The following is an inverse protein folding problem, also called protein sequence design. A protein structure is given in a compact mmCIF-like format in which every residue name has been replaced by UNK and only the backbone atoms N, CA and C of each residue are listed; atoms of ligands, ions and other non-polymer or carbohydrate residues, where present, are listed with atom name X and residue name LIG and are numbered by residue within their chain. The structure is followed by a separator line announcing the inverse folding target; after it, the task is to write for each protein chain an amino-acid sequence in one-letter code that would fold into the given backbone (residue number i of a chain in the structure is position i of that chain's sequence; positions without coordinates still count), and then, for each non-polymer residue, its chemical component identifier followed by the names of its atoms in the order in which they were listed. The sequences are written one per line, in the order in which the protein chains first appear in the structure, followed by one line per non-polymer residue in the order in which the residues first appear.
data_IF_108855216495
#
_entry.id   IF_108855216495
#
_cell.length_a   1.000
_cell.length_b   1.000
_cell.length_c   1.000
_cell.angle_alpha   90.00
_cell.angle_beta   90.00
_cell.angle_gamma   90.00
#
_symmetry.space_group_name_H-M   'P 1'
#
loop_
_entity.id
_entity.type
_entity.pdbx_description
1 polymer ?
#
# COMPACT_ATOMS: atom_id res chain seq x y z
N UNK A 1 -2.46 -24.71 15.51
CA UNK A 1 -0.85 -25.10 15.50
C UNK A 1 -0.43 -26.31 14.51
N UNK A 2 -0.37 -27.57 15.24
CA UNK A 2 -0.62 -28.93 14.64
C UNK A 2 -0.83 -29.19 13.38
N UNK A 3 -2.49 -28.83 12.99
CA UNK A 3 -3.11 -29.10 12.09
C UNK A 3 -2.82 -27.84 10.92
N UNK A 4 -2.25 -26.79 10.94
CA UNK A 4 -1.66 -25.85 10.52
C UNK A 4 -0.27 -26.32 9.99
N UNK A 5 0.93 -26.82 10.68
CA UNK A 5 1.57 -27.52 10.23
C UNK A 5 1.57 -28.86 9.07
N UNK A 6 0.67 -29.31 9.41
CA UNK A 6 0.14 -30.59 8.79
C UNK A 6 -0.19 -29.72 7.30
N UNK A 7 -0.89 -28.76 7.05
CA UNK A 7 -1.79 -28.57 5.89
C UNK A 7 -0.32 -28.00 5.08
N UNK A 8 0.67 -27.18 6.30
CA UNK A 8 1.82 -25.68 5.14
C UNK A 8 2.80 -27.39 5.11
N UNK A 9 2.96 -28.45 5.41
CA UNK A 9 3.69 -29.43 5.12
C UNK A 9 3.49 -30.36 3.84
N UNK A 10 2.19 -30.28 3.72
CA UNK A 10 1.38 -30.98 2.75
C UNK A 10 1.86 -30.23 1.19
N UNK A 11 2.33 -29.45 1.57
CA UNK A 11 2.33 -28.75 -0.23
C UNK A 11 3.81 -27.83 -0.71
N UNK A 12 4.43 -27.21 0.09
CA UNK A 12 4.99 -26.55 -0.31
C UNK A 12 6.14 -25.89 1.08
N UNK A 13 6.28 -26.05 1.70
CA UNK A 13 7.84 -26.43 2.81
C UNK A 13 8.52 -27.53 2.01
N UNK A 14 9.91 -27.32 1.81
CA UNK A 14 11.13 -27.87 1.31
C UNK A 14 11.34 -28.21 2.68
N UNK A 15 11.24 -29.17 3.31
CA UNK A 15 11.37 -29.96 4.60
C UNK A 15 12.42 -30.80 4.40
N UNK A 16 12.48 -31.42 2.90
CA UNK A 16 13.80 -32.56 2.77
C UNK A 16 14.87 -32.06 2.65
N UNK A 17 15.40 -30.53 2.81
CA UNK A 17 16.46 -30.03 2.73
C UNK A 17 16.73 -29.46 4.32
N UNK A 18 15.82 -29.80 5.20
CA UNK A 18 15.87 -28.79 6.33
C UNK A 18 16.04 -29.99 7.76
N UNK A 19 16.68 -28.69 8.87
CA UNK A 19 16.87 -30.19 10.38
C UNK A 19 15.93 -30.48 10.88
N UNK A 20 14.82 -30.31 9.91
CA UNK A 20 13.01 -31.34 10.31
C UNK A 20 12.53 -32.02 9.35
N UNK A 21 13.73 -32.39 9.07
CA UNK A 21 12.83 -33.78 7.69
C UNK A 21 12.56 -35.03 9.02
N UNK A 22 11.51 -35.70 8.29
CA UNK A 22 11.12 -36.62 8.91
C UNK A 22 10.43 -36.54 10.33
N UNK A 23 10.47 -35.38 11.20
CA UNK A 23 9.98 -35.53 12.45
C UNK A 23 8.46 -34.61 12.14
N UNK A 24 7.85 -35.29 13.30
CA UNK A 24 6.16 -35.25 13.42
C UNK A 24 6.38 -33.68 14.02
N UNK A 25 5.27 -33.25 13.84
CA UNK A 25 4.63 -31.36 13.94
C UNK A 25 4.82 -31.50 15.75
N UNK A 26 4.40 -32.42 16.53
CA UNK A 26 4.78 -32.54 18.03
C UNK A 26 6.29 -32.32 18.35
N UNK A 27 7.40 -32.79 17.48
CA UNK A 27 8.33 -33.23 17.73
C UNK A 27 9.12 -31.98 17.44
N UNK A 28 8.37 -31.18 15.83
CA UNK A 28 9.25 -29.65 15.74
C UNK A 28 8.48 -28.88 17.12
N UNK A 29 7.60 -28.74 17.04
CA UNK A 29 6.91 -27.43 18.00
C UNK A 29 8.16 -27.93 19.07
N UNK A 30 8.52 -28.98 19.43
CA UNK A 30 9.23 -29.19 20.96
C UNK A 30 11.16 -28.64 20.76
N UNK A 31 10.97 -28.86 19.43
CA UNK A 31 12.61 -28.84 18.94
C UNK A 31 13.37 -27.24 19.35
N UNK A 32 14.44 -27.35 19.83
CA UNK A 32 15.00 -26.42 20.67
C UNK A 32 15.46 -25.09 19.83
N UNK A 33 15.54 -25.57 18.11
CA UNK A 33 15.63 -24.53 17.24
C UNK A 33 13.68 -24.07 16.47
N UNK A 34 13.19 -24.13 17.36
CA UNK A 34 11.97 -23.80 17.31
C UNK A 34 11.23 -23.11 17.75
N UNK A 35 10.84 -21.63 17.69
CA UNK A 35 9.97 -20.97 18.41
C UNK A 35 8.83 -20.55 18.10
N UNK A 36 7.73 -20.86 19.05
CA UNK A 36 6.04 -20.21 18.54
C UNK A 36 6.44 -18.49 19.27
N UNK A 37 5.56 -17.97 18.29
CA UNK A 37 5.80 -16.28 17.83
C UNK A 37 4.49 -15.56 17.44
N UNK A 38 4.16 -14.73 18.00
CA UNK A 38 3.06 -13.72 17.27
C UNK A 38 3.65 -13.33 16.22
N UNK A 39 2.45 -12.71 15.37
CA UNK A 39 3.29 -12.29 14.15
C UNK A 39 2.42 -10.67 14.25
N UNK A 40 2.68 -9.61 13.76
CA UNK A 40 1.95 -8.48 13.84
C UNK A 40 2.49 -7.58 12.56
N UNK A 41 0.94 -6.94 11.83
CA UNK A 41 1.37 -6.37 10.64
C UNK A 41 0.58 -5.06 10.41
N UNK A 42 1.06 -4.21 10.46
CA UNK A 42 0.14 -2.64 9.77
C UNK A 42 -0.23 -2.44 8.17
N UNK A 43 -1.09 -3.33 7.73
CA UNK A 43 -1.73 -3.17 6.55
C UNK A 43 -2.43 -1.89 6.26
N UNK A 44 -1.71 -0.86 4.93
CA UNK A 44 -2.69 0.75 5.29
C UNK A 44 -3.62 -0.17 4.72
N UNK A 45 -5.14 0.94 4.90
CA UNK A 45 -6.55 0.88 4.18
C UNK A 45 -6.18 0.84 2.84
N UNK A 46 -7.08 0.35 1.84
CA UNK A 46 -6.75 0.50 0.66
C UNK A 46 -5.62 -0.34 0.04
N UNK A 47 -5.00 -0.83 0.98
CA UNK A 47 -3.63 -1.64 0.01
C UNK A 47 -4.13 -2.89 -1.01
N UNK A 48 -3.20 -2.29 -1.96
CA UNK A 48 -3.32 -3.64 -3.13
C UNK A 48 -2.88 -4.73 -2.54
N UNK A 49 -3.89 -5.80 -4.02
CA UNK A 49 -3.29 -7.01 -3.71
C UNK A 49 -1.66 -7.11 -3.99
N UNK A 50 -1.23 -8.17 -3.42
CA UNK A 50 0.44 -8.09 -3.47
C UNK A 50 1.59 -6.86 -3.11
N UNK A 51 0.52 -6.18 -2.57
CA UNK A 51 1.40 -4.97 -1.67
C UNK A 51 2.47 -5.51 -0.61
N UNK A 52 3.46 -5.45 0.04
CA UNK A 52 4.77 -6.07 0.74
C UNK A 52 4.68 -4.90 1.78
N UNK A 53 4.57 -5.14 2.93
CA UNK A 53 5.30 -4.55 4.25
C UNK A 53 5.48 -5.53 4.99
N UNK A 54 6.81 -4.97 6.14
CA UNK A 54 7.42 -5.01 7.36
C UNK A 54 6.02 -6.01 8.20
N UNK A 55 6.79 -6.81 8.55
CA UNK A 55 5.68 -7.66 10.19
C UNK A 55 6.76 -7.70 11.26
N UNK A 56 6.68 -7.58 11.96
CA UNK A 56 7.13 -7.79 13.77
C UNK A 56 6.32 -9.22 14.06
N UNK A 57 8.05 -9.54 14.63
CA UNK A 57 7.34 -11.11 15.01
C UNK A 57 8.16 -10.89 16.38
N UNK A 58 7.34 -11.53 17.34
CA UNK A 58 7.76 -11.85 18.48
C UNK A 58 7.72 -13.24 19.38
N UNK A 59 8.25 -13.48 20.29
CA UNK A 59 8.45 -14.76 20.92
C UNK A 59 7.43 -14.94 21.84
N UNK A 60 6.43 -16.43 22.49
CA UNK A 60 5.10 -15.46 22.60
C UNK A 60 5.72 -15.50 24.52
N UNK A 61 5.14 -14.80 25.17
CA UNK A 61 5.58 -14.74 26.96
C UNK A 61 5.15 -16.20 27.47
N UNK A 62 6.48 -16.29 28.39
CA UNK A 62 6.42 -17.37 28.83
C UNK A 62 7.22 -18.86 28.26
N UNK A 63 7.75 -18.56 26.75
CA UNK A 63 8.30 -19.41 26.01
C UNK A 63 9.44 -20.07 26.33
N UNK A 64 10.33 -20.55 26.29
CA UNK A 64 11.87 -20.83 26.62
C UNK A 64 12.92 -20.47 25.48
N UNK A 65 11.94 -19.41 24.31
CA UNK A 65 12.94 -19.15 23.61
C UNK A 65 13.64 -17.71 24.08
N UNK A 66 14.82 -17.63 23.79
CA UNK A 66 16.36 -16.94 24.72
C UNK A 66 16.33 -15.76 23.07
N UNK A 67 16.37 -15.99 22.12
CA UNK A 67 16.75 -15.18 20.90
C UNK A 67 15.97 -16.03 19.56
N UNK A 68 15.26 -14.66 18.50
CA UNK A 68 14.70 -14.75 17.30
C UNK A 68 15.98 -14.95 16.44
N UNK A 69 16.98 -14.53 16.78
CA UNK A 69 18.80 -14.27 15.71
C UNK A 69 18.92 -15.28 14.89
N UNK A 70 18.62 -14.75 13.64
CA UNK A 70 18.69 -15.66 12.10
C UNK A 70 17.98 -16.76 11.92
N UNK A 71 16.27 -16.69 12.67
CA UNK A 71 15.36 -17.32 12.09
C UNK A 71 15.16 -16.98 11.01
N UNK A 72 14.13 -17.97 10.50
CA UNK A 72 13.02 -17.91 9.83
C UNK A 72 11.63 -17.89 10.08
N UNK A 73 10.85 -17.22 9.92
CA UNK A 73 9.17 -17.12 9.67
C UNK A 73 8.94 -18.12 8.68
N UNK A 74 8.47 -19.23 9.08
CA UNK A 74 7.34 -19.74 7.86
C UNK A 74 6.49 -18.99 7.63
N UNK A 75 5.44 -19.58 6.66
CA UNK A 75 4.62 -18.37 6.05
C UNK A 75 3.52 -19.49 6.65
N UNK A 76 2.95 -17.58 7.15
CA UNK A 76 1.55 -17.14 8.37
C UNK A 76 0.85 -16.24 7.85
N UNK A 77 -0.66 -16.49 8.23
CA UNK A 77 -1.64 -16.15 7.39
C UNK A 77 -1.91 -15.05 8.69
N UNK A 78 -2.15 -13.97 8.04
CA UNK A 78 -2.59 -12.79 9.07
C UNK A 78 -4.11 -12.64 9.09
N UNK A 79 -4.52 -12.00 9.78
CA UNK A 79 -6.05 -11.66 10.22
C UNK A 79 -6.07 -10.46 10.56
N UNK A 80 -6.78 -9.67 10.61
CA UNK A 80 -7.76 -8.78 10.99
C UNK A 80 -7.91 -8.93 12.51
N UNK A 81 -7.17 -8.02 12.95
CA UNK A 81 -7.84 -7.94 14.57
C UNK A 81 -6.98 -8.15 15.73
N UNK A 82 -6.59 -8.26 17.24
CA UNK A 82 -5.73 -8.64 17.83
C UNK A 82 -5.89 -10.38 17.61
N UNK A 83 -4.56 -10.61 18.25
CA UNK A 83 -4.44 -12.34 17.92
C UNK A 83 -5.74 -12.85 19.03
N UNK A 84 -6.39 -14.31 18.10
CA UNK A 84 -7.57 -14.73 18.78
C UNK A 84 -7.09 -15.46 19.72
N UNK A 85 -8.07 -15.48 21.08
CA UNK A 85 -7.63 -16.75 21.58
C UNK A 85 -8.54 -18.08 21.14
N UNK A 86 -7.99 -19.04 21.16
CA UNK A 86 -8.65 -20.59 20.83
C UNK A 86 -10.10 -20.70 21.11
N UNK A 87 -10.34 -20.79 20.15
CA UNK A 87 -12.14 -20.68 20.06
C UNK A 87 -12.72 -19.85 19.38
N UNK A 88 -11.99 -18.41 19.52
CA UNK A 88 -13.09 -17.13 18.96
C UNK A 88 -13.41 -17.47 17.24
N UNK A 89 -14.12 -16.32 16.81
CA UNK A 89 -14.72 -16.23 15.22
C UNK A 89 -13.72 -15.93 14.38
N UNK A 90 -13.47 -17.02 13.20
CA UNK A 90 -12.83 -17.03 12.03
C UNK A 90 -12.60 -15.55 11.55
N UNK A 91 -11.84 -14.76 11.30
CA UNK A 91 -11.68 -13.53 10.73
C UNK A 91 -10.95 -13.71 9.75
N UNK A 92 -11.36 -13.01 8.48
CA UNK A 92 -11.14 -12.83 6.98
C UNK A 92 -9.24 -12.78 6.81
N UNK A 93 -8.73 -13.67 6.62
CA UNK A 93 -7.06 -14.11 5.99
C UNK A 93 -6.69 -12.67 5.18
N UNK A 94 -6.22 -11.48 5.11
CA UNK A 94 -6.10 -10.34 4.64
C UNK A 94 -4.40 -10.72 4.12
N UNK A 95 -3.49 -11.00 5.05
CA UNK A 95 -2.38 -11.10 4.05
C UNK A 95 -2.36 -12.59 4.45
N UNK A 96 -0.37 -12.51 3.99
CA UNK A 96 0.87 -13.59 4.26
C UNK A 96 1.81 -13.11 5.03
N UNK A 97 2.63 -13.78 5.68
CA UNK A 97 3.89 -13.28 6.10
C UNK A 97 4.88 -14.75 5.91
N UNK A 98 6.20 -14.18 5.59
CA UNK A 98 7.89 -15.06 5.72
C UNK A 98 8.57 -14.39 5.54
N UNK A 99 9.85 -15.11 5.77
CA UNK A 99 11.06 -14.45 5.38
C UNK A 99 12.01 -14.31 6.95
N UNK A 100 13.24 -14.37 6.44
CA UNK A 100 14.23 -14.14 7.70
C UNK A 100 13.82 -13.03 8.76
N UNK A 101 14.14 -13.24 10.02
CA UNK A 101 14.09 -12.31 11.14
C UNK A 101 14.98 -11.95 11.79
N UNK A 102 14.97 -10.52 11.40
CA UNK A 102 15.95 -9.43 11.59
C UNK A 102 16.02 -9.03 13.37
N UNK A 103 16.56 -8.98 14.02
CA UNK A 103 16.89 -8.69 15.28
C UNK A 103 18.12 -7.43 15.06
N UNK A 104 17.25 -6.11 15.76
CA UNK A 104 18.61 -4.90 15.50
C UNK A 104 20.12 -5.04 15.43
N UNK A 105 20.18 -5.34 14.29
CA UNK A 105 21.95 -5.61 13.77
C UNK A 105 23.02 -4.24 14.06
N UNK A 106 22.40 -3.28 15.02
CA UNK A 106 22.99 -2.22 15.09
C UNK A 106 22.65 -2.26 16.86
N UNK A 107 22.42 -3.13 17.12
CA UNK A 107 22.26 -3.16 18.65
C UNK A 107 23.96 -3.58 18.94
N UNK A 108 24.59 -3.17 20.61
CA UNK A 108 25.24 -3.78 20.90
C UNK A 108 25.21 -5.03 21.89
N UNK A 109 26.17 -6.21 21.61
CA UNK A 109 25.17 -7.90 21.59
C UNK A 109 25.31 -7.59 22.95
N UNK A 110 25.76 -6.97 23.64
CA UNK A 110 26.14 -6.76 25.56
C UNK A 110 25.02 -6.02 25.98
N UNK A 111 24.43 -5.17 24.75
CA UNK A 111 23.34 -4.03 25.67
C UNK A 111 22.19 -4.85 26.17
N UNK A 112 21.77 -4.68 27.48
CA UNK A 112 20.23 -5.35 27.93
C UNK A 112 18.85 -4.65 27.71
N UNK A 113 19.08 -3.61 26.43
CA UNK A 113 18.08 -3.24 26.33
C UNK A 113 17.23 -3.91 24.62
N UNK A 114 18.36 -4.64 24.22
CA UNK A 114 17.85 -5.30 23.00
C UNK A 114 17.07 -6.83 23.58
N UNK A 115 15.99 -6.59 23.53
CA UNK A 115 15.19 -7.90 23.03
C UNK A 115 15.57 -8.89 22.02
N UNK A 116 16.17 -9.69 22.50
CA UNK A 116 16.40 -10.50 21.34
C UNK A 116 15.27 -11.36 20.73
N UNK A 117 14.56 -11.59 21.34
CA UNK A 117 13.16 -11.90 21.53
C UNK A 117 11.84 -11.27 20.62
N UNK A 118 12.45 -10.20 20.04
CA UNK A 118 11.64 -9.57 19.29
C UNK A 118 12.57 -9.19 17.71
N UNK A 119 11.98 -9.37 16.86
CA UNK A 119 12.74 -9.18 15.80
C UNK A 119 11.35 -8.39 14.57
N UNK A 120 11.84 -8.02 13.37
CA UNK A 120 10.98 -7.67 11.92
C UNK A 120 11.63 -8.80 10.83
N UNK A 121 10.93 -8.69 10.20
CA UNK A 121 11.12 -9.48 8.88
C UNK A 121 10.25 -8.38 7.58
N UNK A 122 12.22 -7.83 7.39
CA UNK A 122 11.72 -6.60 6.06
C UNK A 122 10.77 -7.34 5.20
N UNK A 123 9.83 -6.62 4.70
CA UNK A 123 8.77 -6.48 3.33
C UNK A 123 8.48 -8.27 3.25
N UNK A 124 8.18 -9.36 4.27
CA UNK A 124 7.87 -10.13 4.43
C UNK A 124 6.49 -10.76 4.63
N UNK A 125 5.90 -9.68 4.89
CA UNK A 125 4.20 -9.72 4.50
C UNK A 125 3.55 -8.86 3.40
N UNK A 126 3.07 -9.72 2.57
CA UNK A 126 2.20 -9.62 1.21
C UNK A 126 0.96 -9.72 1.46
N UNK A 127 0.27 -8.62 1.35
CA UNK A 127 -1.39 -8.29 1.16
C UNK A 127 -1.72 -9.75 0.11
N UNK A 128 -2.56 -10.32 0.55
CA UNK A 128 -3.74 -12.06 -0.32
C UNK A 128 -4.91 -10.97 -0.80
N UNK A 129 -5.82 -10.35 0.28
CA UNK A 129 -6.99 -10.13 0.21
C UNK A 129 -7.13 -8.41 -0.14
N UNK A 130 -7.18 -7.52 -1.68
CA UNK A 130 -6.84 -6.10 -1.30
C UNK A 130 -8.23 -5.91 -0.19
N UNK A 131 -7.51 -4.98 0.59
CA UNK A 131 -8.67 -3.93 1.38
C UNK A 131 -9.21 -2.31 0.74
N UNK A 132 -10.77 -2.48 0.90
CA UNK A 132 -11.39 -0.81 0.26
C UNK A 132 -10.61 -0.26 0.96
N UNK A 133 -10.76 1.45 0.22
CA UNK A 133 -10.44 2.40 1.01
C UNK A 133 -11.87 2.76 0.91
N UNK A 134 -12.56 3.55 2.27
CA UNK A 134 -13.72 3.85 2.58
C UNK A 134 -13.66 5.52 2.48
N UNK A 135 -14.81 6.08 1.36
CA UNK A 135 -14.69 7.58 1.59
C UNK A 135 -15.95 7.74 2.04
N UNK A 136 -15.85 8.38 3.66
CA UNK A 136 -17.02 8.50 4.00
C UNK A 136 -17.36 10.21 4.06
N UNK A 137 -18.92 10.62 3.65
CA UNK A 137 -18.84 12.02 3.51
C UNK A 137 -19.50 12.55 4.34
N UNK A 138 -18.69 13.38 4.56
CA UNK A 138 -19.83 14.67 6.11
C UNK A 138 -21.23 14.48 5.74
N UNK A 139 -21.66 14.78 4.53
CA UNK A 139 -23.23 15.31 4.33
C UNK A 139 -23.51 14.24 3.83
N UNK A 140 -24.45 13.03 4.24
CA UNK A 140 -24.99 11.73 2.94
C UNK A 140 -25.75 12.58 2.37
N UNK A 141 -25.51 11.88 1.29
CA UNK A 141 -26.70 12.17 -0.18
C UNK A 141 -26.40 11.82 -1.49
N UNK A 142 -27.56 10.88 -1.44
CA UNK A 142 -27.39 9.75 -2.69
C UNK A 142 -27.13 10.36 -4.14
N UNK A 143 -27.37 11.15 -3.81
CA UNK A 143 -26.99 12.01 -5.63
C UNK A 143 -25.48 12.83 -5.45
N UNK A 144 -25.12 12.95 -4.25
CA UNK A 144 -23.38 13.14 -4.38
C UNK A 144 -22.60 11.74 -4.43
N UNK A 145 -23.36 11.26 -3.81
CA UNK A 145 -22.47 9.81 -3.79
C UNK A 145 -22.56 9.17 -5.29
N UNK A 146 -23.76 8.78 -5.71
CA UNK A 146 -23.58 8.65 -6.81
C UNK A 146 -22.68 9.64 -8.31
N UNK A 147 -22.56 10.68 -7.71
CA UNK A 147 -21.86 11.94 -8.75
C UNK A 147 -20.59 11.31 -8.47
N UNK A 148 -19.84 11.29 -7.50
CA UNK A 148 -18.61 10.78 -6.83
C UNK A 148 -18.38 9.69 -7.14
N UNK A 149 -18.94 8.80 -7.32
CA UNK A 149 -18.86 7.22 -7.59
C UNK A 149 -18.59 6.90 -9.10
N UNK A 150 -19.37 8.17 -10.05
CA UNK A 150 -18.82 8.10 -11.69
C UNK A 150 -17.57 9.22 -11.80
N UNK A 151 -17.60 9.76 -11.04
CA UNK A 151 -16.39 10.49 -11.63
C UNK A 151 -14.99 9.82 -10.95
N UNK A 152 -15.33 8.87 -10.51
CA UNK A 152 -13.51 8.40 -9.98
C UNK A 152 -14.25 7.31 -10.77
N UNK A 153 -15.12 6.54 -11.18
CA UNK A 153 -15.28 5.21 -12.18
C UNK A 153 -14.45 5.65 -13.89
N UNK A 154 -15.14 6.90 -13.84
CA UNK A 154 -14.79 7.76 -15.36
C UNK A 154 -13.08 7.50 -15.58
N UNK A 155 -12.75 7.90 -14.03
CA UNK A 155 -10.98 8.72 -14.25
C UNK A 155 -10.47 6.76 -13.96
N UNK A 156 -10.98 6.43 -13.61
CA UNK A 156 -10.10 5.17 -13.05
C UNK A 156 -11.15 3.93 -13.43
N UNK A 157 -11.38 3.56 -15.04
CA UNK A 157 -12.17 2.56 -15.39
C UNK A 157 -11.73 1.09 -14.84
N UNK A 158 -10.76 0.39 -14.73
CA UNK A 158 -10.06 -0.33 -14.51
C UNK A 158 -10.43 -0.75 -12.80
N UNK A 159 -11.14 -1.83 -12.39
CA UNK A 159 -11.21 -2.42 -10.89
C UNK A 159 -10.06 -3.19 -10.64
N UNK A 160 -9.91 -3.71 -9.46
CA UNK A 160 -8.91 -4.33 -8.84
C UNK A 160 -8.42 -5.69 -9.48
N UNK A 161 -8.94 -6.43 -10.81
CA UNK A 161 -8.53 -7.22 -11.46
C UNK A 161 -8.72 -7.09 -12.80
N UNK A 162 -8.60 -5.68 -13.09
CA UNK A 162 -8.76 -5.20 -14.18
C UNK A 162 -10.53 -5.54 -14.73
N UNK A 163 -10.85 -5.46 -14.08
CA UNK A 163 -12.34 -6.07 -14.06
C UNK A 163 -13.41 -5.39 -13.23
N UNK A 164 -14.53 -4.50 -13.36
CA UNK A 164 -15.37 -4.08 -12.79
C UNK A 164 -14.75 -2.08 -12.31
N UNK A 165 -15.69 -1.92 -11.38
CA UNK A 165 -15.68 -0.65 -10.78
C UNK A 165 -14.65 -0.50 -9.87
N UNK A 166 -13.37 0.60 -9.64
CA UNK A 166 -12.65 1.30 -8.84
C UNK A 166 -13.44 2.02 -7.97
N UNK A 167 -14.65 2.39 -7.87
CA UNK A 167 -15.49 2.65 -6.92
C UNK A 167 -16.83 2.66 -6.72
N UNK A 168 -17.62 2.22 -5.71
CA UNK A 168 -18.89 1.32 -5.49
C UNK A 168 -19.58 2.10 -4.16
N UNK A 169 -20.33 2.75 -4.51
CA UNK A 169 -21.48 2.87 -3.54
C UNK A 169 -21.76 2.00 -2.63
N UNK A 170 -21.75 1.88 -1.57
CA UNK A 170 -22.49 1.42 -0.54
C UNK A 170 -23.55 1.71 0.24
N UNK A 171 -23.97 3.02 0.54
CA UNK A 171 -24.65 3.96 0.83
C UNK A 171 -24.95 5.40 0.72
N UNK A 172 -25.46 5.87 1.08
CA UNK A 172 -25.34 7.34 1.00
C UNK A 172 -24.53 8.01 1.45
N UNK A 173 -23.65 7.61 2.55
CA UNK A 173 -22.30 8.21 2.82
C UNK A 173 -21.12 7.70 2.35
N UNK A 174 -21.79 6.10 2.68
CA UNK A 174 -20.09 5.21 1.91
C UNK A 174 -19.77 4.88 0.49
N UNK A 175 -18.60 5.55 0.38
CA UNK A 175 -18.31 4.98 -0.81
C UNK A 175 -16.74 3.83 -0.76
N UNK A 176 -16.71 2.55 -1.24
CA UNK A 176 -15.69 1.83 -1.43
C UNK A 176 -15.21 1.99 -2.85
N UNK A 177 -13.52 2.13 -2.28
CA UNK A 177 -12.43 2.23 -3.81
C UNK A 177 -11.59 0.84 -3.21
N UNK A 178 -11.44 0.58 -4.50
CA UNK A 178 -9.86 -0.49 -4.62
C UNK A 178 -9.45 0.08 -5.34
N UNK A 179 -8.06 -0.11 -5.08
CA UNK A 179 -7.03 0.54 -5.80
C UNK A 179 -6.65 -0.11 -7.34
N UNK A 180 -6.97 0.39 -8.67
CA UNK A 180 -6.71 -0.52 -9.38
C UNK A 180 -5.48 -0.81 -9.97
N UNK A 181 -4.99 -2.19 -10.72
CA UNK A 181 -3.77 -2.80 -10.91
C UNK A 181 -2.46 -1.91 -11.47
N UNK A 182 -3.16 -0.84 -11.91
CA UNK A 182 -1.89 0.37 -12.97
C UNK A 182 -1.58 1.07 -11.95
N UNK A 183 -1.60 0.85 -10.44
CA UNK A 183 -1.16 2.15 -8.88
C UNK A 183 -0.83 1.01 -8.06
N UNK A 184 -0.65 -0.16 -8.43
CA UNK A 184 -0.66 -1.20 -6.96
C UNK A 184 0.99 -1.02 -6.56
N UNK A 185 1.85 -0.62 -7.53
CA UNK A 185 3.24 -0.16 -6.90
C UNK A 185 3.55 1.27 -7.03
N UNK A 186 2.60 2.35 -6.60
CA UNK A 186 2.31 3.84 -7.04
C UNK A 186 1.17 4.00 -6.03
N UNK A 187 0.81 3.56 -4.91
CA UNK A 187 -0.18 4.12 -4.18
C UNK A 187 -0.86 4.85 -3.99
N UNK A 188 0.59 5.91 -3.43
CA UNK A 188 0.38 7.28 -3.03
C UNK A 188 -0.16 8.06 -4.00
N UNK A 189 0.36 7.94 -5.13
CA UNK A 189 -0.38 8.80 -6.44
C UNK A 189 -1.45 8.54 -6.90
N UNK A 190 -2.26 7.26 -6.11
CA UNK A 190 -3.43 6.50 -6.77
C UNK A 190 -4.36 7.48 -5.97
N UNK A 191 -3.79 7.55 -4.54
CA UNK A 191 -4.84 8.62 -2.89
C UNK A 191 -4.54 10.17 -3.83
N UNK A 192 -3.56 10.72 -3.94
CA UNK A 192 -3.09 12.56 -4.31
C UNK A 192 -4.16 12.33 -5.66
N UNK A 193 -4.30 11.49 -6.97
CA UNK A 193 -4.79 11.82 -7.95
C UNK A 193 -6.32 11.63 -7.61
N UNK A 194 -6.76 10.77 -6.71
CA UNK A 194 -8.13 10.33 -6.17
C UNK A 194 -8.84 11.56 -5.53
N UNK A 195 -8.13 12.21 -4.39
CA UNK A 195 -8.40 13.40 -3.57
C UNK A 195 -8.73 14.74 -4.78
N UNK A 196 -7.83 14.30 -6.03
CA UNK A 196 -7.47 15.83 -6.90
C UNK A 196 -8.61 15.79 -8.24
N UNK A 197 -9.70 14.42 -8.01
CA UNK A 197 -10.36 14.23 -9.13
C UNK A 197 -11.76 15.06 -9.02
N UNK A 198 -12.14 15.79 -10.13
CA UNK A 198 -12.99 16.34 -10.18
C UNK A 198 -14.55 15.49 -10.19
N UNK A 199 -15.41 15.80 -9.19
CA UNK A 199 -16.56 15.59 -9.56
C UNK A 199 -17.35 15.62 -10.81
N UNK A 200 -17.14 17.38 -11.37
CA UNK A 200 -17.48 17.76 -12.35
C UNK A 200 -17.01 17.93 -13.31
N UNK A 201 -16.80 16.44 -14.78
CA UNK A 201 -16.08 16.41 -15.49
C UNK A 201 -16.40 16.73 -16.92
N UNK A 202 -17.46 17.78 -17.12
CA UNK A 202 -17.98 18.59 -18.42
C UNK A 202 -17.00 19.34 -19.09
N UNK A 203 -16.39 20.21 -18.31
CA UNK A 203 -15.92 20.99 -18.97
C UNK A 203 -14.28 20.87 -18.63
N UNK A 204 -13.58 19.65 -19.00
CA UNK A 204 -11.62 19.50 -18.06
C UNK A 204 -11.13 20.84 -19.17
N UNK A 205 -11.19 21.00 -20.16
CA UNK A 205 -10.14 21.89 -20.45
C UNK A 205 -10.37 23.31 -20.01
N UNK A 206 -11.94 23.75 -19.34
CA UNK A 206 -11.72 24.98 -18.84
C UNK A 206 -11.31 25.11 -17.19
N UNK A 207 -11.38 23.90 -16.84
CA UNK A 207 -10.74 23.23 -15.75
C UNK A 207 -9.34 23.24 -15.47
N UNK A 208 -8.67 22.76 -16.44
CA UNK A 208 -7.34 22.93 -17.04
C UNK A 208 -6.72 24.41 -17.12
N UNK A 209 -7.41 24.80 -17.97
CA UNK A 209 -7.04 26.41 -18.18
C UNK A 209 -7.02 27.20 -17.02
N UNK A 210 -8.33 27.12 -15.85
CA UNK A 210 -7.94 27.97 -14.73
C UNK A 210 -6.54 27.57 -13.62
N UNK A 211 -6.58 25.93 -13.60
CA UNK A 211 -5.92 25.39 -12.61
C UNK A 211 -4.70 26.07 -13.33
N UNK A 212 -4.19 26.04 -14.50
CA UNK A 212 -3.23 26.55 -15.43
C UNK A 212 -2.71 27.92 -14.83
N UNK A 213 -3.85 28.48 -14.51
CA UNK A 213 -3.50 29.97 -14.36
C UNK A 213 -3.01 30.10 -12.92
N UNK A 214 -4.09 29.45 -11.94
CA UNK A 214 -3.83 29.42 -10.25
C UNK A 214 -2.06 28.74 -10.16
N UNK A 215 -1.54 28.34 -10.87
CA UNK A 215 -0.02 27.94 -10.41
C UNK A 215 0.73 29.11 -11.02
N UNK A 216 0.05 30.41 -11.79
CA UNK A 216 0.69 31.57 -11.90
C UNK A 216 0.74 32.58 -11.04
N UNK A 217 -0.74 32.44 -10.25
CA UNK A 217 -0.97 33.50 -9.53
C UNK A 217 -0.63 32.79 -7.85
N UNK A 218 -1.07 31.93 -7.85
CA UNK A 218 -0.73 31.02 -6.11
C UNK A 218 0.57 30.27 -6.06
N UNK A 219 1.35 30.39 -6.82
CA UNK A 219 2.66 29.76 -6.29
C UNK A 219 2.70 28.42 -5.39
N UNK A 220 2.19 28.72 -4.28
CA UNK A 220 2.15 28.07 -2.97
C UNK A 220 1.23 27.10 -2.93
N UNK A 221 0.27 26.89 -3.98
CA UNK A 221 -0.99 25.77 -4.04
C UNK A 221 -0.01 25.05 -5.43
N UNK A 222 1.27 24.91 -5.68
CA UNK A 222 1.08 24.68 -6.70
C UNK A 222 1.51 22.93 -6.82
N UNK A 223 1.53 22.23 -5.64
CA UNK A 223 2.14 20.96 -5.69
C UNK A 223 0.36 20.27 -5.58
N UNK A 224 -0.68 21.09 -5.10
CA UNK A 224 -2.19 20.66 -5.36
C UNK A 224 -2.68 20.78 -6.57
N UNK A 225 -2.31 21.44 -6.85
CA UNK A 225 -2.86 21.98 -8.51
C UNK A 225 -2.18 21.29 -9.30
N UNK A 226 -0.58 20.70 -9.81
CA UNK A 226 -0.52 19.68 -10.30
C UNK A 226 -1.25 19.07 -10.19
N UNK A 227 -1.40 18.04 -8.79
CA UNK A 227 -2.56 16.62 -8.78
C UNK A 227 -3.61 17.16 -9.48
N UNK A 228 -4.21 18.45 -9.32
CA UNK A 228 -5.67 18.81 -10.18
C UNK A 228 -5.14 18.57 -11.28
N UNK A 229 -4.55 19.12 -12.15
CA UNK A 229 -3.89 19.34 -13.29
C UNK A 229 -4.11 17.49 -13.86
N UNK A 230 -3.30 17.12 -13.36
CA UNK A 230 -3.02 15.25 -13.36
C UNK A 230 -4.11 14.48 -13.48
N UNK A 231 -5.17 14.86 -12.35
CA UNK A 231 -6.83 14.31 -12.25
C UNK A 231 -7.41 14.22 -13.62
N UNK A 232 -7.28 15.77 -14.25
CA UNK A 232 -7.94 15.87 -15.10
C UNK A 232 -7.61 14.99 -16.53
N UNK A 233 -6.64 14.82 -16.47
CA UNK A 233 -5.35 13.76 -17.48
C UNK A 233 -5.14 14.22 -18.62
N UNK A 234 -4.91 13.91 -19.88
CA UNK A 234 -4.47 14.05 -20.99
C UNK A 234 -4.98 15.90 -21.53
N UNK A 235 -6.33 16.23 -21.32
CA UNK A 235 -6.69 17.45 -21.61
C UNK A 235 -5.61 18.50 -20.82
N UNK A 236 -5.47 18.48 -20.12
CA UNK A 236 -4.33 19.64 -19.19
C UNK A 236 -3.22 19.97 -19.46
N UNK A 237 -2.67 18.39 -20.41
CA UNK A 237 -1.52 18.72 -20.56
C UNK A 237 -0.97 19.69 -21.94
N UNK A 238 -1.45 20.17 -22.82
CA UNK A 238 -1.71 21.19 -23.46
C UNK A 238 -1.70 22.33 -22.94
N UNK A 239 -2.37 23.17 -22.03
CA UNK A 239 -2.24 24.17 -21.21
C UNK A 239 -1.07 24.55 -20.19
N UNK A 240 -0.45 23.44 -20.00
CA UNK A 240 0.80 23.32 -18.95
C UNK A 240 2.23 23.64 -19.64
N UNK A 241 2.03 23.47 -20.43
CA UNK A 241 3.12 23.31 -21.80
C UNK A 241 4.25 24.92 -21.59
N UNK A 242 3.73 26.04 -21.87
CA UNK A 242 3.68 27.50 -22.00
C UNK A 242 4.51 27.67 -20.42
N UNK A 243 3.84 26.49 -19.41
CA UNK A 243 4.82 27.05 -18.42
C UNK A 243 6.39 25.69 -17.85
N UNK A 244 7.18 25.28 -18.91
CA UNK A 244 7.96 24.22 -18.56
C UNK A 244 9.18 25.31 -18.15
N UNK A 245 9.02 26.55 -19.48
CA UNK A 245 10.41 27.39 -19.00
C UNK A 245 9.74 28.75 -18.02
N UNK A 246 9.14 28.79 -17.75
CA UNK A 246 8.36 29.81 -16.47
C UNK A 246 9.88 30.01 -15.93
N UNK A 247 9.75 31.73 -14.95
CA UNK A 247 11.39 32.15 -14.14
C UNK A 247 10.52 30.83 -13.40
N UNK A 248 9.66 31.68 -12.54
CA UNK A 248 9.97 30.90 -11.46
C UNK A 248 9.24 29.06 -11.01
N UNK A 249 10.29 28.65 -9.77
CA UNK A 249 10.89 27.38 -9.49
C UNK A 249 8.71 26.89 -9.37
N UNK A 250 8.18 26.95 -8.61
CA UNK A 250 7.27 26.67 -8.39
C UNK A 250 6.34 25.91 -8.92
N UNK A 251 5.51 27.18 -10.29
CA UNK A 251 4.79 26.57 -11.22
C UNK A 251 5.81 25.63 -12.18
N UNK A 252 6.98 26.35 -12.57
CA UNK A 252 7.65 25.10 -13.36
C UNK A 252 7.94 23.91 -13.14
N UNK A 253 8.06 23.47 -11.62
CA UNK A 253 7.96 22.19 -11.78
C UNK A 253 6.66 21.42 -11.44
N UNK A 254 5.58 21.91 -11.41
CA UNK A 254 4.05 21.54 -11.24
C UNK A 254 4.12 21.11 -12.54
N UNK A 255 3.96 22.21 -13.83
CA UNK A 255 3.85 22.27 -14.83
C UNK A 255 4.61 20.89 -15.23
N UNK A 256 6.37 20.65 -15.20
CA UNK A 256 6.85 19.85 -15.40
C UNK A 256 6.32 18.28 -15.10
N UNK A 257 5.99 18.41 -14.01
CA UNK A 257 5.52 16.90 -12.88
C UNK A 257 4.11 16.69 -13.67
N UNK A 258 3.09 17.29 -14.33
CA UNK A 258 1.77 17.75 -14.68
C UNK A 258 2.06 16.74 -16.46
N UNK A 259 3.50 17.34 -17.15
CA UNK A 259 3.69 16.80 -18.35
C UNK A 259 4.24 15.63 -18.55
N UNK A 260 5.73 15.54 -17.14
CA UNK A 260 6.03 13.49 -16.94
C UNK A 260 5.19 12.73 -16.80
N UNK A 261 3.94 12.78 -16.42
CA UNK A 261 3.03 11.79 -16.34
C UNK A 261 2.43 11.04 -17.41
N UNK A 262 3.21 9.94 -17.32
CA UNK A 262 2.85 9.02 -18.67
C UNK A 262 3.19 9.95 -20.24
N UNK A 263 4.18 9.66 -20.44
CA UNK A 263 4.62 9.73 -21.96
C UNK A 263 4.86 11.15 -22.80
N UNK A 264 5.29 11.82 -22.19
CA UNK A 264 5.91 13.11 -22.72
C UNK A 264 7.77 13.16 -22.79
N UNK A 265 8.33 12.30 -23.23
CA UNK A 265 9.78 12.36 -22.89
C UNK A 265 11.11 13.04 -23.04
N UNK A 266 9.94 14.35 -23.67
CA UNK A 266 10.94 15.67 -23.52
C UNK A 266 10.59 16.78 -21.44
N UNK A 267 9.55 16.12 -21.34
CA UNK A 267 9.10 16.59 -19.62
C UNK A 267 9.45 16.39 -19.07
N UNK A 268 9.78 14.68 -18.73
CA UNK A 268 10.41 13.73 -17.60
C UNK A 268 12.24 14.32 -17.90
N UNK A 269 13.04 14.67 -19.06
CA UNK A 269 14.21 14.94 -19.33
C UNK A 269 14.23 16.06 -18.82
N UNK A 270 13.43 17.50 -19.07
CA UNK A 270 13.74 18.60 -18.21
C UNK A 270 13.55 18.77 -16.84
N UNK A 271 12.51 17.76 -16.24
CA UNK A 271 12.27 17.48 -14.96
C UNK A 271 13.71 17.05 -14.26
N UNK A 272 14.38 16.23 -14.72
CA UNK A 272 16.00 16.23 -14.16
C UNK A 272 16.14 16.86 -14.21
N UNK A 273 16.19 17.98 -15.45
CA UNK A 273 17.33 18.48 -15.72
C UNK A 273 16.67 19.83 -14.56
N UNK A 274 15.99 20.19 -14.27
CA UNK A 274 15.05 21.27 -13.02
C UNK A 274 15.64 20.62 -11.93
N UNK A 275 15.64 19.27 -11.38
CA UNK A 275 15.93 18.75 -9.62
C UNK A 275 17.60 18.97 -10.09
N UNK A 276 18.55 19.07 -10.56
CA UNK A 276 19.93 19.20 -10.81
C UNK A 276 20.28 20.73 -10.54
N UNK A 277 19.68 21.80 -10.77
CA UNK A 277 20.53 22.87 -10.83
C UNK A 277 19.25 23.47 -9.21
#
# INVERSE_FOLDING_TARGET
MEREILTLSGGQLGFESTAFAGLSPRQILRHPDTAVVIVEGLVAPGAPQNMQFDVLVRSLSGSTTTSLEGGQLWTTRLQIGPPITLGGPRTEIIAEARGEIFVNPFADPDDPQVDRRVGRVLGGGVVTAPQPLELILESPLHSRAVAITRAINQRFPNGPRGEGSTARGRDDQVIQIYTPPAYQDRFSDFINLLLATPINQNFPEQLARRYTRSLVDEPDLAEELAWALRAIGPQARGFVRDLYDFPERSPRLAALTVGAGRGLDGAAALLLFALVK
#
